data_IF_150803218041
#
_entry.id   IF_150803218041
#
_cell.length_a   1.000
_cell.length_b   1.000
_cell.length_c   1.000
_cell.angle_alpha   90.00
_cell.angle_beta   90.00
_cell.angle_gamma   90.00
#
_symmetry.space_group_name_H-M   'P 1'
#
loop_
_entity.id
_entity.type
_entity.pdbx_description
1 polymer ?
#
# COMPACT_ATOMS: atom_id res chain seq x y z
N UNK A 1 28.36 -6.61 -20.05
CA UNK A 1 28.17 -6.99 -19.64
C UNK A 1 27.22 -6.22 -19.61
N UNK A 2 27.65 -6.44 -19.06
CA UNK A 2 26.88 -5.77 -18.69
C UNK A 2 25.74 -6.48 -18.14
N UNK A 3 25.42 -6.90 -18.18
CA UNK A 3 24.31 -7.28 -18.17
C UNK A 3 22.95 -8.00 -17.55
N UNK A 4 23.66 -8.06 -16.25
CA UNK A 4 23.18 -8.80 -14.98
C UNK A 4 21.82 -7.34 -14.45
N UNK A 5 22.61 -6.48 -14.04
CA UNK A 5 21.95 -5.29 -13.88
C UNK A 5 20.76 -4.51 -15.10
N UNK A 6 21.14 -4.93 -16.02
CA UNK A 6 20.00 -5.17 -16.69
C UNK A 6 18.67 -5.27 -16.45
N UNK A 7 18.50 -6.60 -16.22
CA UNK A 7 17.78 -7.28 -15.84
C UNK A 7 16.28 -6.91 -14.67
N UNK A 8 17.07 -6.09 -13.25
CA UNK A 8 16.23 -5.69 -12.67
C UNK A 8 15.64 -4.48 -13.33
N UNK A 9 16.02 -3.64 -13.99
CA UNK A 9 15.53 -2.35 -14.29
C UNK A 9 14.61 -1.95 -15.53
N UNK A 10 15.14 -3.41 -16.18
CA UNK A 10 14.60 -3.09 -17.43
C UNK A 10 13.01 -3.69 -17.89
N UNK A 11 12.29 -4.04 -17.25
CA UNK A 11 10.67 -4.19 -17.37
C UNK A 11 10.19 -3.39 -16.86
N UNK A 12 9.52 -3.08 -18.09
CA UNK A 12 8.59 -1.69 -17.73
C UNK A 12 7.17 -2.07 -17.17
N UNK A 13 6.56 -1.48 -16.41
CA UNK A 13 5.09 -2.01 -15.66
C UNK A 13 4.49 -2.04 -17.04
N UNK A 14 3.15 -2.64 -16.98
CA UNK A 14 2.06 -3.12 -18.11
C UNK A 14 1.22 -2.70 -17.24
N UNK A 15 -0.38 -2.87 -17.91
CA UNK A 15 -1.32 -3.31 -17.23
C UNK A 15 -1.75 -3.99 -16.32
N UNK A 16 -0.96 -5.45 -16.96
CA UNK A 16 -0.63 -6.43 -16.25
C UNK A 16 0.16 -7.07 -14.97
N UNK A 17 0.76 -5.72 -14.72
CA UNK A 17 2.14 -5.67 -13.43
C UNK A 17 1.25 -5.82 -12.33
N UNK A 18 1.37 -6.99 -11.35
CA UNK A 18 1.03 -6.48 -10.14
C UNK A 18 2.23 -4.99 -9.44
N UNK A 19 0.81 -4.79 -9.00
CA UNK A 19 1.17 -3.20 -7.81
C UNK A 19 0.84 -3.54 -6.37
N UNK A 20 1.51 -3.14 -5.56
CA UNK A 20 1.42 -2.81 -4.15
C UNK A 20 1.74 -1.82 -3.35
N UNK A 21 1.37 -1.69 -2.18
CA UNK A 21 2.40 -0.63 -1.24
C UNK A 21 3.17 -1.25 -1.04
N UNK A 22 4.59 -0.92 -1.02
CA UNK A 22 6.08 -1.47 -0.78
C UNK A 22 6.10 -0.59 0.50
N UNK A 23 5.63 -0.78 2.01
CA UNK A 23 6.35 -0.21 3.17
C UNK A 23 7.54 -0.16 3.62
N UNK A 24 7.92 -1.21 3.44
CA UNK A 24 9.44 -1.42 3.51
C UNK A 24 10.17 0.48 2.93
N UNK A 25 9.73 -0.02 1.16
CA UNK A 25 10.55 1.22 0.58
C UNK A 25 10.09 2.24 1.13
N UNK A 26 8.75 2.86 1.48
CA UNK A 26 8.53 3.72 1.98
C UNK A 26 8.61 4.00 3.05
N UNK A 27 8.97 3.46 3.85
CA UNK A 27 9.44 4.01 5.30
C UNK A 27 10.81 4.36 5.41
N UNK A 28 11.97 3.78 4.50
CA UNK A 28 13.29 4.20 4.37
C UNK A 28 13.38 5.55 3.75
N UNK A 29 12.42 5.74 2.80
CA UNK A 29 12.72 6.84 2.43
C UNK A 29 11.71 8.27 2.89
N UNK A 30 10.72 8.17 4.05
CA UNK A 30 9.82 8.99 4.23
C UNK A 30 9.78 9.13 5.61
N UNK A 31 10.25 9.72 6.26
CA UNK A 31 10.50 9.53 8.23
C UNK A 31 8.91 10.00 8.39
N UNK A 32 8.33 10.65 7.89
CA UNK A 32 6.80 10.87 8.08
C UNK A 32 5.67 9.91 7.60
N UNK A 33 6.14 8.69 7.00
CA UNK A 33 5.38 7.67 6.81
C UNK A 33 4.52 6.98 7.86
N UNK A 34 4.71 7.10 9.35
CA UNK A 34 3.46 6.83 10.15
C UNK A 34 2.73 8.35 10.68
N UNK A 35 3.10 9.25 10.61
CA UNK A 35 2.01 10.35 10.68
C UNK A 35 1.07 10.29 9.45
N UNK A 36 1.46 10.10 8.04
CA UNK A 36 0.58 9.74 6.98
C UNK A 36 -0.37 8.90 7.53
N UNK A 37 -0.14 7.44 7.71
CA UNK A 37 -1.27 6.24 8.34
C UNK A 37 -1.71 6.40 9.35
N UNK A 38 -1.53 7.36 10.50
CA UNK A 38 -2.16 8.13 10.96
C UNK A 38 -3.55 8.72 10.52
N UNK A 39 -2.97 9.65 9.64
CA UNK A 39 -4.08 10.62 9.23
C UNK A 39 -4.99 9.25 8.20
N UNK A 40 -5.04 8.19 8.28
CA UNK A 40 -5.93 7.57 7.58
C UNK A 40 -6.98 6.42 8.62
N UNK A 41 -6.66 7.08 9.77
CA UNK A 41 -7.13 5.99 10.55
C UNK A 41 -8.77 6.73 11.01
N UNK A 42 -9.74 5.74 11.56
CA UNK A 42 -10.79 6.63 11.80
C UNK A 42 -10.90 7.30 13.14
N UNK A 43 -11.89 8.30 13.50
CA UNK A 43 -11.49 9.49 14.29
C UNK A 43 -10.83 7.98 15.86
N UNK A 44 -11.61 8.00 16.09
CA UNK A 44 -11.72 6.93 17.35
C UNK A 44 -9.98 6.43 17.31
N UNK A 45 -9.81 5.76 16.10
CA UNK A 45 -8.36 5.45 16.72
C UNK A 45 -7.51 6.16 16.62
N UNK A 46 -7.59 7.22 15.79
CA UNK A 46 -6.89 8.81 15.85
C UNK A 46 -6.47 9.18 17.08
N UNK A 47 -7.42 9.34 17.91
CA UNK A 47 -7.15 9.46 19.13
C UNK A 47 -6.80 8.45 20.40
N UNK A 48 -6.96 7.38 19.57
CA UNK A 48 -6.11 5.85 20.69
C UNK A 48 -4.77 6.12 20.54
N UNK A 49 -4.12 6.61 19.15
CA UNK A 49 -3.10 6.13 18.60
C UNK A 49 -1.78 7.88 18.73
N UNK A 50 -2.75 8.59 18.73
CA UNK A 50 -2.14 10.38 19.05
C UNK A 50 -1.08 10.55 19.64
N UNK A 51 -1.11 9.54 20.82
CA UNK A 51 -0.16 10.00 22.04
C UNK A 51 0.89 8.72 21.91
N UNK A 52 1.06 7.43 21.11
CA UNK A 52 1.56 6.52 20.91
C UNK A 52 2.72 6.81 20.19
N UNK A 53 4.28 6.23 20.73
CA UNK A 53 5.32 6.84 19.93
C UNK A 53 5.08 6.16 18.68
N UNK A 54 6.46 6.16 18.36
CA UNK A 54 6.46 5.40 16.95
C UNK A 54 6.86 4.05 16.83
N UNK A 55 7.38 3.56 17.87
CA UNK A 55 7.75 1.94 18.15
C UNK A 55 6.15 1.65 18.18
N UNK A 56 4.98 1.55 19.01
CA UNK A 56 4.20 0.97 19.01
C UNK A 56 4.09 -0.28 18.09
N UNK A 57 3.92 -1.06 18.88
CA UNK A 57 4.20 -2.71 18.27
C UNK A 57 3.58 -3.32 18.84
N UNK A 58 2.86 -4.42 18.31
CA UNK A 58 1.33 -5.32 18.84
C UNK A 58 1.86 -6.40 18.52
N UNK A 59 1.79 -7.80 18.81
CA UNK A 59 1.59 -9.70 18.44
C UNK A 59 0.52 -9.86 17.93
N UNK A 60 0.42 -9.60 16.36
CA UNK A 60 -0.50 -10.51 15.43
C UNK A 60 -0.45 -11.93 15.45
N UNK A 61 -1.51 -12.58 15.40
CA UNK A 61 -1.47 -13.99 15.08
C UNK A 61 -2.10 -14.24 13.70
N UNK A 62 -1.25 -14.99 13.16
CA UNK A 62 -1.15 -15.24 11.50
C UNK A 62 -2.64 -16.76 12.00
N UNK A 63 -3.14 -16.50 11.04
CA UNK A 63 -5.00 -17.46 11.16
C UNK A 63 -4.45 -18.74 10.56
N UNK A 64 -3.73 -19.27 10.20
CA UNK A 64 -3.13 -20.15 9.75
C UNK A 64 -2.42 -20.80 10.18
N UNK A 65 -1.32 -20.18 10.67
CA UNK A 65 0.24 -21.26 11.25
C UNK A 65 -0.34 -20.74 12.65
N UNK A 66 -1.32 -19.97 12.86
CA UNK A 66 -1.57 -19.49 14.86
C UNK A 66 0.51 -19.30 15.28
N UNK A 67 1.31 -18.67 14.05
CA UNK A 67 2.40 -18.27 14.62
C UNK A 67 1.90 -16.90 15.00
N UNK A 68 2.76 -16.20 16.15
CA UNK A 68 3.31 -14.53 16.12
C UNK A 68 3.81 -13.66 15.83
N UNK A 69 3.51 -12.74 14.92
CA UNK A 69 4.82 -11.85 14.53
C UNK A 69 4.30 -10.59 15.41
N UNK A 70 5.49 -9.88 15.57
CA UNK A 70 5.64 -8.41 15.93
C UNK A 70 4.86 -7.32 14.13
N UNK A 71 4.05 -7.09 14.62
CA UNK A 71 3.38 -5.99 13.68
C UNK A 71 3.69 -4.22 14.21
N UNK A 72 3.39 -3.31 13.28
CA UNK A 72 3.49 -2.44 13.31
C UNK A 72 1.84 -1.98 14.17
N UNK A 73 1.58 -1.27 15.25
CA UNK A 73 0.22 -1.50 15.75
C UNK A 73 -0.61 -0.30 15.34
N UNK A 74 0.10 0.90 14.50
CA UNK A 74 -1.35 1.26 13.70
C UNK A 74 -1.31 1.05 11.93
N UNK A 75 -0.36 0.79 12.18
CA UNK A 75 -0.79 -0.41 10.10
C UNK A 75 -1.61 -1.15 10.47
N UNK A 76 -1.58 -1.92 11.32
CA UNK A 76 -2.28 -3.42 11.51
C UNK A 76 -3.49 -2.83 11.78
N UNK A 77 -4.05 -2.18 13.16
CA UNK A 77 -5.43 -1.43 12.85
C UNK A 77 -6.07 -0.53 11.74
N UNK A 78 -4.92 0.09 11.36
CA UNK A 78 -5.60 0.60 9.63
C UNK A 78 -6.03 -0.48 9.01
N UNK A 79 -5.45 -1.74 8.54
CA UNK A 79 -6.16 -2.45 8.03
C UNK A 79 -6.36 -3.30 8.15
N UNK A 80 -7.06 -3.95 9.53
CA UNK A 80 -7.77 -4.67 9.58
C UNK A 80 -9.15 -4.12 10.40
N UNK A 81 -9.14 -3.16 10.69
CA UNK A 81 -10.63 -1.89 11.11
C UNK A 81 -10.70 -1.00 10.54
N UNK A 82 -9.83 -0.09 10.35
CA UNK A 82 -10.20 1.60 9.62
C UNK A 82 -10.60 1.45 8.12
N UNK A 83 -9.95 0.60 7.67
CA UNK A 83 -9.71 0.44 6.25
C UNK A 83 -11.02 -0.52 5.87
N UNK A 84 -11.83 -1.51 6.93
CA UNK A 84 -13.00 -2.07 6.32
C UNK A 84 -13.94 -1.34 6.67
N UNK A 85 -14.21 0.00 7.03
CA UNK A 85 -15.64 0.48 7.22
C UNK A 85 -15.72 0.88 5.70
N UNK A 86 -17.11 1.37 6.03
CA UNK A 86 -17.99 1.37 4.39
C UNK A 86 -17.66 3.07 3.24
N UNK A 87 -17.03 3.83 4.59
CA UNK A 87 -16.86 5.23 3.87
C UNK A 87 -15.41 5.34 3.93
N UNK A 88 -14.25 4.61 4.14
CA UNK A 88 -13.20 4.45 4.01
C UNK A 88 -12.50 5.09 2.70
N UNK A 89 -13.51 4.55 1.28
CA UNK A 89 -13.19 4.90 0.33
C UNK A 89 -14.35 5.87 -0.42
N UNK A 90 -13.79 7.05 -0.06
CA UNK A 90 -15.05 8.03 -0.65
C UNK A 90 -14.71 8.14 -1.95
N UNK A 91 -16.09 8.65 -2.66
CA UNK A 91 -16.05 8.43 -4.52
C UNK A 91 -15.31 10.51 -4.76
N UNK A 92 -15.30 10.62 -3.97
CA UNK A 92 -14.96 11.95 -4.13
C UNK A 92 -13.04 12.38 -3.79
N UNK A 93 -12.43 11.50 -3.99
CA UNK A 93 -10.82 11.44 -3.82
C UNK A 93 -10.61 11.26 -4.79
N UNK A 94 -9.27 11.88 -5.33
CA UNK A 94 -8.69 11.74 -6.52
C UNK A 94 -8.46 10.22 -6.38
N UNK A 95 -8.17 10.23 -7.77
CA UNK A 95 -8.06 8.58 -8.34
C UNK A 95 -6.96 7.94 -7.42
N UNK A 96 -5.51 8.89 -7.44
CA UNK A 96 -4.16 7.93 -7.21
C UNK A 96 -4.82 7.82 -5.31
N UNK A 97 -5.45 8.54 -4.89
CA UNK A 97 -5.83 8.58 -2.94
C UNK A 97 -6.59 7.18 -2.94
N UNK A 98 -7.76 7.07 -4.24
CA UNK A 98 -8.70 6.37 -4.18
C UNK A 98 -7.43 4.72 -3.97
N UNK A 99 -6.98 4.60 -5.22
CA UNK A 99 -5.97 3.29 -5.40
C UNK A 99 -5.17 3.18 -4.15
N UNK A 100 -4.74 3.99 -3.44
CA UNK A 100 -3.73 4.02 -2.04
C UNK A 100 -4.71 3.23 -1.28
N UNK A 101 -6.24 3.60 -0.92
CA UNK A 101 -7.45 3.32 0.11
C UNK A 101 -7.32 1.61 -0.45
N UNK A 102 -7.77 1.44 -1.68
CA UNK A 102 -7.90 -0.07 -1.92
C UNK A 102 -7.33 -1.23 -1.48
N UNK A 103 -5.70 -0.79 -1.32
CA UNK A 103 -5.00 -1.38 -1.22
C UNK A 103 -4.80 -1.51 0.52
N UNK A 104 -4.78 -0.41 1.14
CA UNK A 104 -5.09 -0.72 2.17
C UNK A 104 -6.04 -1.51 2.78
N UNK A 105 -7.75 -1.57 2.03
CA UNK A 105 -8.63 -1.68 2.22
C UNK A 105 -8.74 -3.36 2.06
N UNK A 106 -7.54 -4.27 1.08
CA UNK A 106 -7.68 -5.27 0.62
C UNK A 106 -7.04 -6.40 1.36
N UNK A 107 -6.33 -5.69 2.04
CA UNK A 107 -5.21 -6.43 2.86
C UNK A 107 -3.71 -6.20 2.25
N UNK A 108 -3.55 -5.32 1.04
CA UNK A 108 -2.27 -4.62 0.43
C UNK A 108 -1.70 -6.02 -0.62
N UNK A 109 -3.16 -7.16 -1.16
CA UNK A 109 -2.54 -7.40 -1.72
C UNK A 109 -2.77 -7.19 -3.09
N UNK A 110 -1.84 -7.48 -4.21
CA UNK A 110 -0.95 -7.25 -5.19
C UNK A 110 -2.10 -7.08 -6.42
N UNK A 111 -2.36 -6.00 -6.81
CA UNK A 111 -3.44 -5.69 -7.90
C UNK A 111 -3.19 -5.15 -9.32
N UNK A 112 -3.61 -5.33 -10.58
CA UNK A 112 -3.05 -4.97 -11.70
C UNK A 112 -3.93 -3.41 -11.84
N UNK A 113 -3.12 -2.90 -12.62
CA UNK A 113 -3.92 -1.59 -13.67
C UNK A 113 -5.16 -2.20 -13.85
N UNK A 114 -5.32 -3.23 -14.70
CA UNK A 114 -6.40 -3.60 -15.31
C UNK A 114 -7.58 -3.87 -14.23
N UNK A 115 -7.32 -4.40 -12.97
CA UNK A 115 -8.31 -4.87 -11.89
C UNK A 115 -8.60 -3.72 -11.28
N UNK A 116 -7.53 -3.05 -10.95
CA UNK A 116 -7.83 -1.32 -10.46
C UNK A 116 -8.92 -0.50 -11.15
N UNK A 117 -9.03 -0.90 -12.55
CA UNK A 117 -9.24 0.06 -13.66
C UNK A 117 -11.04 -0.54 -13.84
N UNK A 118 -11.29 -1.31 -12.89
CA UNK A 118 -12.72 -1.64 -12.42
C UNK A 118 -13.29 -1.17 -11.49
N UNK A 119 -12.41 -0.93 -10.41
CA UNK A 119 -12.34 -0.34 -8.91
C UNK A 119 -12.61 0.91 -8.86
N UNK A 120 -12.08 1.80 -9.98
CA UNK A 120 -12.18 3.01 -9.77
C UNK A 120 -12.42 3.82 -11.10
N UNK A 121 -13.58 2.90 -11.72
CA UNK A 121 -14.09 3.63 -13.01
C UNK A 121 -12.97 4.44 -13.84
N UNK A 122 -11.94 3.71 -13.90
CA UNK A 122 -10.82 4.79 -15.08
C UNK A 122 -9.88 3.94 -15.48
N UNK A 123 -9.64 4.08 -17.07
CA UNK A 123 -8.80 3.42 -18.29
C UNK A 123 -8.09 3.00 -17.38
N UNK A 124 -7.29 1.88 -17.58
CA UNK A 124 -6.24 1.29 -17.04
C UNK A 124 -4.74 1.66 -17.72
N UNK A 125 -4.51 2.61 -18.55
CA UNK A 125 -3.45 2.90 -19.29
C UNK A 125 -3.42 4.07 -18.46
N UNK A 126 -4.29 5.25 -17.75
CA UNK A 126 -4.66 5.96 -16.98
C UNK A 126 -4.12 6.05 -15.93
N UNK A 127 -4.40 4.90 -15.56
CA UNK A 127 -3.94 4.26 -14.02
C UNK A 127 -2.15 4.15 -13.86
N UNK A 128 -1.69 3.19 -15.03
CA UNK A 128 -0.38 2.57 -15.07
C UNK A 128 0.26 3.77 -15.09
N UNK A 129 -0.02 4.84 -16.34
CA UNK A 129 0.80 6.16 -15.97
C UNK A 129 1.23 6.95 -15.07
N UNK A 130 -0.05 6.78 -14.37
CA UNK A 130 0.12 7.87 -12.58
C UNK A 130 0.73 6.92 -11.44
N UNK A 131 0.74 5.07 -11.84
CA UNK A 131 1.55 4.87 -10.28
C UNK A 131 2.58 4.28 -10.93
N UNK A 132 2.44 3.53 -12.37
CA UNK A 132 4.26 2.93 -13.10
C UNK A 132 5.20 4.11 -13.22
N UNK A 133 5.24 5.31 -13.24
CA UNK A 133 5.88 6.30 -13.45
C UNK A 133 7.24 6.60 -12.40
N UNK A 134 8.09 7.70 -12.86
CA UNK A 134 9.49 7.52 -12.38
C UNK A 134 8.73 8.21 -10.47
N UNK A 135 7.57 9.01 -9.98
CA UNK A 135 7.53 9.40 -8.87
C UNK A 135 7.07 8.41 -8.35
N UNK A 136 7.11 7.99 -7.19
CA UNK A 136 6.22 6.93 -6.34
C UNK A 136 5.29 7.66 -5.61
N UNK A 137 4.25 7.27 -5.62
CA UNK A 137 3.30 7.45 -4.52
C UNK A 137 3.34 6.52 -3.23
N UNK A 138 4.25 7.46 -1.83
CA UNK A 138 3.77 6.53 -0.71
C UNK A 138 3.80 4.95 -0.53
N UNK A 139 5.21 4.38 -1.50
CA UNK A 139 5.17 3.25 -1.73
C UNK A 139 4.70 2.64 -3.04
N UNK A 140 3.33 2.98 -3.47
CA UNK A 140 2.72 2.63 -4.59
C UNK A 140 3.75 2.12 -5.53
N UNK A 141 4.14 0.83 -6.35
CA UNK A 141 5.26 0.10 -6.24
C UNK A 141 5.17 -0.82 -7.54
N UNK A 142 5.27 -1.30 -8.55
CA UNK A 142 5.00 -2.69 -9.05
C UNK A 142 6.00 -3.87 -8.50
N UNK A 143 5.25 -4.95 -8.09
CA UNK A 143 6.24 -5.95 -7.72
C UNK A 143 7.11 -6.29 -8.79
N UNK A 144 8.54 -6.78 -8.32
CA UNK A 144 9.58 -7.01 -8.88
C UNK A 144 9.59 -8.65 -9.26
N UNK A 145 9.78 -9.30 -10.36
CA UNK A 145 9.87 -10.56 -10.25
C UNK A 145 11.21 -10.71 -9.97
N UNK A 146 11.58 -11.58 -9.05
CA UNK A 146 12.93 -12.19 -8.38
C UNK A 146 13.06 -12.70 -9.81
N UNK A 147 14.46 -12.64 -9.97
CA UNK A 147 15.23 -13.26 -10.57
C UNK A 147 15.75 -14.44 -10.20
N UNK A 148 15.38 -15.39 -11.09
CA UNK A 148 15.55 -17.05 -10.88
C UNK A 148 17.05 -17.49 -11.51
#
# INVERSE_FOLDING_TARGET
MPDANKKFSLVKPSVNTTFHIDFDWWQERDSNWRIFLVSFLCEKHQELFSDKDDSFIIDAIDPVTAEIHPVDGVLHTLMNHCAKKDDFIPDNLPMIGRIFRIFLANGNKPLTPLQLSEMVNRPARTILVTIGGHQVYKGLRPIQAKAN
#
